data_IF_455868050434
#
_entry.id   IF_455868050434
#
_cell.length_a   1.000
_cell.length_b   1.000
_cell.length_c   1.000
_cell.angle_alpha   90.00
_cell.angle_beta   90.00
_cell.angle_gamma   90.00
#
_symmetry.space_group_name_H-M   'P 1'
#
loop_
_entity.id
_entity.type
_entity.pdbx_description
1 polymer ?
#
# COMPACT_ATOMS: atom_id res chain seq x y z
N UNK A 1 -24.61 72.26 41.96
CA UNK A 1 -25.78 71.84 40.99
C UNK A 1 -25.31 70.14 40.65
N UNK A 2 -25.67 69.60 41.64
CA UNK A 2 -26.84 68.69 41.56
C UNK A 2 -27.78 68.15 40.33
N UNK A 3 -27.59 66.49 40.76
CA UNK A 3 -28.45 65.58 40.24
C UNK A 3 -28.18 65.36 38.25
N UNK A 4 -27.65 63.78 37.98
CA UNK A 4 -28.60 62.86 38.82
C UNK A 4 -27.67 61.83 38.64
N UNK A 5 -27.53 61.00 39.75
CA UNK A 5 -27.47 59.63 39.93
C UNK A 5 -28.70 59.15 40.13
N UNK A 6 -28.87 58.41 39.08
CA UNK A 6 -30.12 57.17 39.64
C UNK A 6 -30.35 56.21 38.43
N UNK A 7 -30.22 55.19 38.56
CA UNK A 7 -30.97 53.55 37.80
C UNK A 7 -30.22 53.65 36.63
N UNK A 8 -28.92 53.10 36.62
CA UNK A 8 -29.36 51.26 36.00
C UNK A 8 -28.06 50.53 36.96
N UNK A 9 -29.51 50.03 37.50
CA UNK A 9 -29.40 48.65 38.38
C UNK A 9 -30.17 47.63 37.13
N UNK A 10 -29.19 47.36 35.91
CA UNK A 10 -29.71 46.03 35.20
C UNK A 10 -29.20 44.92 35.37
N UNK A 11 -29.60 44.47 36.61
CA UNK A 11 -29.57 43.15 36.02
C UNK A 11 -29.14 42.08 34.79
N UNK A 12 -27.92 41.71 36.08
CA UNK A 12 -27.44 40.66 35.02
C UNK A 12 -27.91 39.49 35.08
N UNK A 13 -28.90 38.91 34.59
CA UNK A 13 -29.58 38.01 34.15
C UNK A 13 -28.67 36.94 34.27
N UNK A 14 -28.20 36.09 34.92
CA UNK A 14 -27.37 34.89 35.32
C UNK A 14 -27.90 33.71 34.17
N UNK A 15 -27.78 34.18 33.36
CA UNK A 15 -28.03 32.91 31.81
C UNK A 15 -26.73 31.77 32.41
N UNK A 16 -26.98 30.67 32.68
CA UNK A 16 -26.65 29.40 33.35
C UNK A 16 -27.13 28.87 32.34
N UNK A 17 -26.06 29.06 31.11
CA UNK A 17 -26.44 28.26 30.04
C UNK A 17 -25.84 26.87 30.16
N UNK A 18 -27.00 26.09 30.76
CA UNK A 18 -27.07 24.49 31.03
C UNK A 18 -25.72 23.65 30.07
N UNK A 19 -24.82 23.82 30.20
CA UNK A 19 -23.73 22.79 29.47
C UNK A 19 -24.42 21.32 30.37
N UNK A 20 -25.00 20.98 28.54
CA UNK A 20 -25.58 19.83 29.06
C UNK A 20 -24.44 18.80 28.71
N UNK A 21 -23.72 18.29 30.39
CA UNK A 21 -23.62 17.07 30.00
C UNK A 21 -23.91 15.86 29.10
N UNK A 22 -22.79 16.10 27.98
CA UNK A 22 -23.15 15.10 27.10
C UNK A 22 -22.43 13.50 28.11
N UNK A 23 -23.64 12.90 28.26
CA UNK A 23 -23.35 11.70 29.14
C UNK A 23 -22.84 10.87 28.30
N UNK A 24 -21.24 11.11 28.36
CA UNK A 24 -20.61 9.82 27.84
C UNK A 24 -20.68 8.33 28.76
N UNK A 25 -21.29 7.45 27.72
CA UNK A 25 -20.98 6.02 28.20
C UNK A 25 -19.99 5.34 29.04
N UNK A 26 -19.35 5.38 29.99
CA UNK A 26 -17.89 4.80 30.54
C UNK A 26 -17.84 3.32 29.38
N UNK A 27 -18.65 2.67 29.45
CA UNK A 27 -18.48 1.65 29.04
C UNK A 27 -18.33 1.78 27.67
N UNK A 28 -18.42 2.52 26.69
CA UNK A 28 -18.48 3.15 25.23
C UNK A 28 -16.87 3.07 25.64
N UNK A 29 -16.10 4.61 26.10
CA UNK A 29 -15.04 4.65 26.19
C UNK A 29 -14.16 4.08 26.19
N UNK A 30 -14.36 3.29 27.37
CA UNK A 30 -13.25 1.85 27.88
C UNK A 30 -13.56 0.94 26.60
N UNK A 31 -14.15 0.37 26.13
CA UNK A 31 -14.33 -0.53 24.21
C UNK A 31 -13.22 0.34 23.61
N UNK A 32 -13.53 1.37 23.14
CA UNK A 32 -13.14 2.58 22.47
C UNK A 32 -11.27 2.20 22.65
N UNK A 33 -11.15 2.61 23.89
CA UNK A 33 -9.50 3.04 25.07
C UNK A 33 -8.77 1.29 24.57
N UNK A 34 -9.68 0.55 25.02
CA UNK A 34 -8.86 -0.65 24.79
C UNK A 34 -8.76 -1.16 23.38
N UNK A 35 -9.86 -1.03 22.58
CA UNK A 35 -9.48 -1.41 21.05
C UNK A 35 -8.42 -0.40 20.63
N UNK A 36 -8.33 0.82 20.61
CA UNK A 36 -7.66 1.64 20.14
C UNK A 36 -5.90 1.25 20.21
N UNK A 37 -5.63 0.80 21.99
CA UNK A 37 -4.27 0.74 22.06
C UNK A 37 -3.89 -0.55 21.98
N UNK A 38 -4.96 -1.53 21.95
CA UNK A 38 -4.40 -2.87 21.02
C UNK A 38 -4.10 -3.00 19.63
N UNK A 39 -5.31 -2.20 19.08
CA UNK A 39 -4.35 -1.85 17.59
C UNK A 39 -3.48 -1.23 17.16
N UNK A 40 -3.27 -0.28 18.16
CA UNK A 40 -1.77 0.68 18.11
C UNK A 40 -0.81 0.00 18.17
N UNK A 41 -0.57 -1.09 19.32
CA UNK A 41 0.41 -2.11 19.47
C UNK A 41 0.25 -3.22 18.82
N UNK A 42 -0.59 -3.74 17.91
CA UNK A 42 -0.30 -4.53 16.83
C UNK A 42 0.26 -3.95 15.43
N UNK A 43 -0.39 -3.17 15.12
CA UNK A 43 0.02 -2.35 14.11
C UNK A 43 1.72 -1.36 14.10
N UNK A 44 1.92 -1.13 15.05
CA UNK A 44 3.40 -0.87 14.98
C UNK A 44 4.04 -2.27 15.47
N UNK A 45 3.68 -3.22 15.57
CA UNK A 45 4.77 -4.67 15.75
C UNK A 45 4.44 -4.97 14.53
N UNK A 46 3.83 -4.36 13.65
CA UNK A 46 3.41 -5.28 11.98
C UNK A 46 4.41 -4.17 10.92
N UNK A 47 4.29 -2.84 11.47
CA UNK A 47 5.55 -2.02 10.73
C UNK A 47 6.87 -2.55 11.03
N UNK A 48 7.12 -2.55 12.10
CA UNK A 48 8.35 -2.79 13.06
C UNK A 48 9.40 -4.14 12.16
N UNK A 49 8.64 -4.97 11.68
CA UNK A 49 9.34 -6.20 10.75
C UNK A 49 8.89 -6.17 9.26
N UNK A 50 8.20 -5.04 8.63
CA UNK A 50 7.93 -5.22 7.18
C UNK A 50 8.04 -3.94 6.30
N UNK A 51 7.83 -2.43 7.10
CA UNK A 51 7.85 -1.33 6.22
C UNK A 51 7.86 -0.46 6.59
N UNK A 52 9.15 0.25 6.66
CA UNK A 52 10.04 1.67 7.58
C UNK A 52 9.11 3.04 6.77
N UNK A 53 9.11 4.05 7.75
CA UNK A 53 8.19 5.18 6.97
C UNK A 53 6.82 5.38 7.03
N UNK A 54 6.27 4.34 7.08
CA UNK A 54 4.69 4.28 7.04
C UNK A 54 4.44 5.17 8.33
N UNK A 55 3.03 5.39 8.10
CA UNK A 55 1.72 6.51 8.88
C UNK A 55 0.43 5.51 9.12
N UNK A 56 0.22 5.61 10.47
CA UNK A 56 -1.28 4.64 10.37
C UNK A 56 -2.03 5.85 11.28
N UNK A 57 -3.15 6.06 11.00
CA UNK A 57 -4.58 5.61 11.80
C UNK A 57 -5.69 4.75 12.14
N UNK A 58 -5.74 4.71 13.66
CA UNK A 58 -6.78 4.24 13.94
C UNK A 58 -7.91 4.42 14.54
N UNK A 59 -8.82 3.78 14.09
CA UNK A 59 -10.73 4.54 14.24
C UNK A 59 -11.37 3.38 14.73
N UNK A 60 -11.83 3.54 15.84
CA UNK A 60 -13.34 2.88 15.92
C UNK A 60 -14.34 3.32 16.02
N UNK A 61 -14.90 2.25 15.10
CA UNK A 61 -16.55 2.62 14.27
C UNK A 61 -17.55 2.99 15.33
N UNK A 62 -18.15 3.54 15.41
CA UNK A 62 -19.59 4.16 16.22
C UNK A 62 -20.04 3.04 17.03
N UNK A 63 -19.93 2.56 18.33
CA UNK A 63 -20.62 1.64 19.21
C UNK A 63 -22.23 2.29 19.43
N UNK A 64 -22.93 1.67 19.66
CA UNK A 64 -24.25 1.56 19.99
C UNK A 64 -24.13 2.46 21.33
N UNK A 65 -25.38 3.47 21.71
CA UNK A 65 -24.99 4.25 22.90
C UNK A 65 -25.91 3.26 23.48
N UNK A 66 -26.69 2.66 23.20
CA UNK A 66 -27.86 1.89 24.59
C UNK A 66 -27.24 0.85 25.15
N UNK A 67 -25.44 0.06 24.85
CA UNK A 67 -24.87 -0.58 25.27
C UNK A 67 -25.13 -0.65 27.05
N UNK A 68 -25.42 -1.76 27.60
CA UNK A 68 -25.45 -1.67 28.91
C UNK A 68 -24.80 -3.01 29.25
N UNK A 69 -23.66 -2.85 29.58
CA UNK A 69 -23.26 -3.63 30.44
C UNK A 69 -22.33 -3.34 31.47
N UNK A 70 -21.70 -4.24 32.80
CA UNK A 70 -21.07 -3.93 33.21
C UNK A 70 -19.42 -3.16 33.14
N UNK A 71 -18.78 -2.03 33.68
CA UNK A 71 -17.46 -1.93 33.38
C UNK A 71 -16.75 -3.13 33.82
N UNK A 72 -15.68 -3.02 33.41
CA UNK A 72 -14.53 -4.32 33.41
C UNK A 72 -13.76 -3.48 34.53
N UNK A 73 -12.99 -4.57 35.29
CA UNK A 73 -11.49 -3.76 35.08
C UNK A 73 -10.21 -4.03 34.63
N UNK A 74 -9.80 -3.43 34.94
CA UNK A 74 -8.19 -2.90 33.56
C UNK A 74 -7.57 -4.19 33.32
N UNK A 75 -7.76 -5.36 34.47
CA UNK A 75 -6.60 -6.23 34.63
C UNK A 75 -7.29 -7.56 34.00
N UNK A 76 -8.98 -7.44 34.13
CA UNK A 76 -9.49 -8.58 33.42
C UNK A 76 -10.24 -8.66 32.12
N UNK A 77 -9.68 -7.28 31.25
CA UNK A 77 -10.34 -6.74 29.82
C UNK A 77 -9.23 -7.20 29.08
N UNK A 78 -9.67 -7.94 28.09
CA UNK A 78 -8.82 -8.62 27.19
C UNK A 78 -8.58 -7.90 25.75
N UNK A 79 -7.88 -8.09 24.69
CA UNK A 79 -8.46 -7.46 23.33
C UNK A 79 -7.71 -8.64 22.39
N UNK A 80 -8.35 -8.80 21.36
CA UNK A 80 -7.82 -9.84 20.69
C UNK A 80 -8.59 -9.71 19.07
N UNK A 81 -7.15 -9.34 18.05
CA UNK A 81 -7.77 -9.40 16.48
C UNK A 81 -9.07 -10.39 15.87
N UNK A 82 -9.96 -10.18 15.71
CA UNK A 82 -10.24 -11.87 15.05
C UNK A 82 -10.68 -11.77 13.90
N UNK A 83 -10.80 -10.60 13.29
CA UNK A 83 -10.22 -11.07 11.49
C UNK A 83 -10.26 -9.65 10.88
N UNK A 84 -9.26 -9.24 10.10
CA UNK A 84 -8.44 -10.26 9.05
C UNK A 84 -6.96 -10.63 10.23
N UNK A 85 -6.31 -11.27 9.76
CA UNK A 85 -5.44 -11.57 11.00
C UNK A 85 -4.01 -10.46 10.74
N UNK A 86 -4.56 -9.39 10.21
CA UNK A 86 -3.30 -8.53 9.46
C UNK A 86 -4.42 -7.06 10.06
N UNK A 87 -3.33 -6.65 10.98
CA UNK A 87 -4.20 -5.46 11.60
C UNK A 87 -4.53 -3.74 10.48
N UNK A 88 -5.06 -4.48 9.54
CA UNK A 88 -4.62 -3.37 8.42
C UNK A 88 -6.01 -3.42 7.60
N UNK A 89 -6.79 -2.03 7.28
CA UNK A 89 -7.81 -1.78 6.75
C UNK A 89 -8.97 -2.00 7.26
N UNK A 90 -10.20 -2.61 7.43
CA UNK A 90 -11.11 -2.83 7.91
C UNK A 90 -10.86 -4.32 9.00
N UNK A 91 -11.35 -4.03 10.03
CA UNK A 91 -11.16 -5.19 11.44
C UNK A 91 -11.81 -5.34 12.24
N UNK A 92 -12.13 -6.44 12.97
CA UNK A 92 -12.97 -6.39 14.16
C UNK A 92 -12.12 -7.15 15.30
N UNK A 93 -11.94 -6.46 16.13
CA UNK A 93 -11.59 -6.39 17.29
C UNK A 93 -12.40 -7.22 18.48
N UNK A 94 -12.01 -8.60 19.06
CA UNK A 94 -13.22 -9.22 19.46
C UNK A 94 -12.56 -8.70 21.40
N UNK A 95 -13.43 -7.84 22.05
CA UNK A 95 -12.96 -7.60 23.45
C UNK A 95 -13.85 -8.42 24.61
N UNK A 96 -13.17 -8.77 25.93
CA UNK A 96 -13.85 -9.71 26.42
C UNK A 96 -13.47 -9.17 27.75
N UNK A 97 -14.60 -8.91 28.56
CA UNK A 97 -14.41 -8.97 30.14
C UNK A 97 -14.17 -10.44 31.30
N UNK A 98 -13.57 -10.87 31.50
CA UNK A 98 -13.79 -12.27 32.18
C UNK A 98 -12.76 -12.24 34.02
N UNK A 99 -13.54 -11.77 34.48
CA UNK A 99 -13.94 -11.37 36.54
C UNK A 99 -15.13 -11.51 36.77
N UNK A 100 -14.76 -11.62 38.34
CA UNK A 100 -15.97 -12.06 38.63
C UNK A 100 -17.12 -11.43 39.14
N UNK A 101 -17.45 -9.99 38.74
CA UNK A 101 -18.12 -9.27 38.47
C UNK A 101 -18.96 -8.96 37.17
N UNK A 102 -18.53 -9.16 36.07
CA UNK A 102 -18.12 -8.98 34.81
C UNK A 102 -18.14 -9.95 33.90
N UNK A 103 -18.76 -10.89 33.23
CA UNK A 103 -18.21 -11.52 32.18
C UNK A 103 -19.13 -11.04 31.07
N UNK A 104 -18.70 -10.87 30.08
CA UNK A 104 -18.89 -10.07 28.70
C UNK A 104 -18.00 -10.81 27.26
N UNK A 105 -18.48 -10.64 26.13
CA UNK A 105 -17.59 -10.35 24.93
C UNK A 105 -18.23 -9.63 24.02
N UNK A 106 -17.76 -8.47 23.01
CA UNK A 106 -17.91 -7.79 22.48
C UNK A 106 -17.00 -8.10 21.10
N UNK A 107 -17.65 -7.69 19.81
CA UNK A 107 -17.05 -6.96 18.55
C UNK A 107 -17.40 -5.83 18.28
N UNK A 108 -16.03 -5.49 18.64
CA UNK A 108 -15.61 -3.99 18.25
C UNK A 108 -15.25 -4.21 16.93
N UNK A 109 -16.05 -3.18 15.63
CA UNK A 109 -15.47 -2.93 14.34
C UNK A 109 -14.87 -1.56 14.63
N UNK A 110 -13.41 -1.60 13.26
CA UNK A 110 -12.27 -0.32 13.51
C UNK A 110 -12.51 -0.47 12.68
N UNK A 111 -10.95 0.57 11.96
CA UNK A 111 -10.41 0.74 10.53
C UNK A 111 -8.77 0.84 11.04
N UNK A 112 -7.91 0.33 10.48
CA UNK A 112 -6.89 0.48 10.54
C UNK A 112 -6.29 1.43 9.16
N UNK A 113 -6.17 2.59 8.84
CA UNK A 113 -5.23 3.10 7.70
C UNK A 113 -4.24 3.20 7.91
N UNK A 114 -3.56 2.76 6.52
CA UNK A 114 -1.95 2.55 6.76
C UNK A 114 -1.56 3.22 5.00
N UNK A 115 -0.61 4.51 5.65
CA UNK A 115 -0.41 5.20 4.84
C UNK A 115 0.76 5.43 4.39
N UNK A 116 1.80 5.19 3.03
CA UNK A 116 2.76 4.72 2.79
C UNK A 116 2.93 5.37 1.83
N UNK A 117 4.44 5.82 1.39
CA UNK A 117 5.00 6.51 -0.16
C UNK A 117 4.72 5.18 -1.17
N UNK A 118 4.20 5.49 -2.35
CA UNK A 118 4.27 4.51 -3.37
C UNK A 118 4.14 5.01 -4.89
N UNK A 119 4.54 4.36 -5.85
CA UNK A 119 5.17 4.61 -6.94
C UNK A 119 3.66 5.04 -7.46
N UNK A 120 3.59 6.09 -8.17
CA UNK A 120 2.35 6.94 -8.73
C UNK A 120 2.97 7.20 -10.35
N UNK A 121 2.21 7.46 -11.25
CA UNK A 121 2.22 7.75 -12.65
C UNK A 121 2.22 9.68 -12.53
N UNK A 122 3.54 10.16 -12.54
CA UNK A 122 3.10 11.65 -12.94
C UNK A 122 2.52 12.44 -14.16
N UNK A 123 2.61 11.84 -15.44
CA UNK A 123 1.60 11.95 -16.45
C UNK A 123 0.99 10.61 -17.27
N UNK A 124 0.42 10.51 -17.79
CA UNK A 124 -0.29 9.47 -18.47
C UNK A 124 0.46 8.52 -19.47
N UNK A 125 0.61 7.18 -19.18
CA UNK A 125 1.36 6.47 -19.84
C UNK A 125 0.64 5.68 -21.08
N UNK A 126 1.06 5.97 -22.05
CA UNK A 126 0.30 4.83 -23.14
C UNK A 126 0.76 3.42 -23.17
N UNK A 127 -0.13 2.96 -24.00
CA UNK A 127 0.06 1.29 -23.86
C UNK A 127 1.73 1.07 -24.45
N UNK A 128 2.39 0.34 -24.32
CA UNK A 128 3.80 0.05 -24.42
C UNK A 128 4.58 1.09 -24.09
N UNK A 129 4.41 2.24 -23.61
CA UNK A 129 5.14 3.21 -23.23
C UNK A 129 7.06 2.87 -22.36
N UNK A 130 7.74 3.10 -22.23
CA UNK A 130 8.65 2.79 -21.35
C UNK A 130 8.81 3.69 -20.51
N UNK A 131 9.51 3.52 -19.16
CA UNK A 131 9.09 4.47 -17.96
C UNK A 131 10.28 4.99 -17.71
N UNK A 132 10.54 6.10 -17.84
CA UNK A 132 11.38 6.78 -17.61
C UNK A 132 10.98 7.79 -16.03
N UNK A 133 12.29 7.88 -15.88
CA UNK A 133 12.41 8.83 -13.84
C UNK A 133 11.36 10.44 -14.16
N UNK A 134 11.18 10.37 -14.84
CA UNK A 134 10.12 11.94 -15.56
C UNK A 134 8.80 11.68 -15.37
N UNK A 135 8.17 10.35 -15.85
CA UNK A 135 6.99 9.65 -15.91
C UNK A 135 6.53 9.28 -14.36
N UNK A 136 7.14 9.39 -13.12
CA UNK A 136 6.25 8.50 -12.07
C UNK A 136 7.07 9.56 -10.97
N UNK A 137 6.47 9.41 -10.13
CA UNK A 137 6.61 10.53 -8.82
C UNK A 137 5.93 9.10 -7.29
N UNK A 138 6.75 9.65 -6.32
CA UNK A 138 6.59 9.19 -4.88
C UNK A 138 5.62 9.96 -4.55
N UNK A 139 4.02 9.31 -4.24
CA UNK A 139 2.99 9.69 -3.29
C UNK A 139 2.52 8.97 -2.15
N UNK A 140 2.10 9.63 -1.73
CA UNK A 140 1.29 8.81 0.26
C UNK A 140 0.12 8.72 -0.49
N UNK A 141 -0.05 7.10 -0.34
CA UNK A 141 -1.51 6.48 -0.49
C UNK A 141 -1.93 5.33 0.79
N UNK A 142 -2.90 5.18 0.84
CA UNK A 142 -3.57 4.43 1.62
C UNK A 142 -3.78 3.31 1.26
N UNK A 143 -2.54 2.21 2.03
CA UNK A 143 -2.42 0.51 1.09
C UNK A 143 -3.45 0.16 1.37
N UNK A 144 -4.63 0.01 2.21
CA UNK A 144 -5.80 -0.60 2.45
C UNK A 144 -6.98 -0.80 1.36
N UNK A 145 -6.51 0.83 1.08
CA UNK A 145 -7.53 1.10 -0.59
C UNK A 145 -7.01 0.14 -2.02
N UNK A 146 -5.97 -0.13 -1.50
CA UNK A 146 -5.05 -0.88 -3.12
C UNK A 146 -5.12 -2.28 -2.93
N UNK A 147 -5.73 -2.01 -4.32
CA UNK A 147 -6.37 -3.86 -4.90
C UNK A 147 -5.23 -4.10 -6.00
N UNK A 148 -4.26 -4.84 -5.76
CA UNK A 148 -3.24 -5.43 -6.78
C UNK A 148 -2.22 -5.17 -6.96
N UNK A 149 -1.13 -4.77 -5.26
CA UNK A 149 0.09 -4.41 -5.29
C UNK A 149 0.25 -3.29 -5.80
N UNK A 150 1.96 -2.74 -5.23
CA UNK A 150 2.17 -1.85 -5.64
C UNK A 150 3.21 -1.24 -5.19
N UNK A 151 4.77 -1.12 -5.82
CA UNK A 151 5.90 -0.50 -6.20
C UNK A 151 6.21 0.66 -4.92
N UNK A 152 7.14 0.48 -4.07
CA UNK A 152 7.41 1.01 -2.85
C UNK A 152 8.70 1.79 -3.53
N UNK A 153 9.82 1.49 -4.81
CA UNK A 153 10.63 2.22 -5.25
C UNK A 153 10.49 3.21 -6.38
N UNK A 154 11.05 3.43 -6.73
CA UNK A 154 10.82 4.37 -8.14
C UNK A 154 11.59 3.12 -9.20
N UNK A 155 12.71 2.99 -8.78
CA UNK A 155 13.70 1.82 -9.37
C UNK A 155 13.07 0.61 -9.63
N UNK A 156 11.96 -0.09 -9.10
CA UNK A 156 11.18 -0.97 -9.51
C UNK A 156 10.44 -1.37 -10.62
N UNK A 157 10.42 0.07 -11.58
CA UNK A 157 9.19 0.35 -12.71
C UNK A 157 10.26 1.06 -13.79
N UNK A 158 11.19 2.01 -13.66
CA UNK A 158 12.35 2.76 -14.62
C UNK A 158 12.80 1.59 -15.48
N UNK A 159 12.31 1.91 -16.55
CA UNK A 159 13.31 0.95 -17.55
C UNK A 159 12.10 -0.48 -17.80
N UNK A 160 11.20 -0.41 -16.78
CA UNK A 160 9.63 -1.49 -17.66
C UNK A 160 8.79 -0.69 -18.57
N UNK A 161 8.08 -1.70 -18.88
CA UNK A 161 7.08 -1.20 -20.06
C UNK A 161 5.68 -1.07 -19.66
N UNK A 162 4.91 -0.41 -19.53
CA UNK A 162 3.40 -0.30 -19.42
C UNK A 162 2.21 -1.37 -20.53
N UNK A 163 2.12 -2.40 -19.46
CA UNK A 163 1.15 -3.58 -20.68
C UNK A 163 0.02 -2.43 -21.16
N UNK A 164 -0.85 -1.76 -20.81
CA UNK A 164 -1.76 -0.71 -21.24
C UNK A 164 -1.83 0.62 -20.62
N UNK A 165 -2.74 1.40 -21.41
CA UNK A 165 -2.51 3.24 -20.81
C UNK A 165 -2.58 3.01 -19.46
N UNK A 166 -1.68 3.92 -18.33
CA UNK A 166 -2.20 4.03 -17.61
C UNK A 166 -2.50 5.81 -16.77
N UNK A 167 -3.29 5.51 -16.77
CA UNK A 167 -3.48 7.67 -16.54
C UNK A 167 -2.56 8.27 -15.80
N UNK A 168 -2.88 9.29 -15.13
CA UNK A 168 -1.80 10.50 -14.69
C UNK A 168 -2.14 10.08 -12.71
N UNK A 169 -1.52 9.97 -12.07
CA UNK A 169 -1.77 10.01 -9.88
C UNK A 169 -2.51 8.23 -10.22
N UNK A 170 -2.23 7.22 -10.95
CA UNK A 170 -2.35 6.04 -10.65
C UNK A 170 -0.97 5.45 -9.91
N UNK A 171 -1.62 4.72 -8.75
CA UNK A 171 -0.39 3.71 -8.66
C UNK A 171 0.14 2.52 -9.65
N UNK A 172 1.89 2.55 -9.27
CA UNK A 172 1.23 1.25 -10.43
C UNK A 172 1.95 -0.20 -9.31
N UNK A 173 1.33 -0.75 -10.07
CA UNK A 173 1.59 -2.20 -9.68
C UNK A 173 2.16 -3.21 -10.71
N UNK A 174 2.77 -4.06 -10.15
CA UNK A 174 3.89 -4.73 -10.89
C UNK A 174 2.80 -5.48 -12.03
N UNK A 175 1.72 -5.92 -11.44
CA UNK A 175 1.00 -6.37 -12.76
C UNK A 175 1.14 -5.83 -14.05
N UNK A 176 0.72 -4.60 -14.17
CA UNK A 176 0.80 -3.36 -15.45
C UNK A 176 2.01 -3.15 -15.81
N UNK A 177 2.99 -3.76 -15.40
CA UNK A 177 4.49 -3.78 -15.88
C UNK A 177 4.84 -4.98 -16.65
N UNK A 178 5.94 -4.27 -17.55
CA UNK A 178 6.49 -5.64 -18.10
C UNK A 178 8.05 -5.79 -19.00
N UNK A 179 8.87 -6.35 -18.88
CA UNK A 179 10.19 -5.71 -19.16
C UNK A 179 10.01 -5.63 -20.52
N UNK A 180 10.56 -4.04 -21.16
CA UNK A 180 11.07 -3.71 -22.56
C UNK A 180 11.76 -4.89 -23.44
N UNK A 181 11.20 -4.95 -24.56
CA UNK A 181 12.19 -5.49 -25.65
C UNK A 181 13.23 -5.31 -25.77
N UNK A 182 14.41 -5.72 -25.67
CA UNK A 182 15.40 -5.60 -25.88
C UNK A 182 15.95 -6.03 -26.89
N UNK A 183 15.56 -6.95 -28.05
CA UNK A 183 15.67 -7.50 -29.25
C UNK A 183 14.39 -7.69 -29.70
N UNK A 184 13.85 -7.06 -30.73
CA UNK A 184 12.41 -7.07 -31.44
C UNK A 184 12.84 -8.16 -32.52
N UNK A 185 11.57 -8.64 -33.41
CA UNK A 185 11.20 -9.68 -33.81
C UNK A 185 11.70 -8.60 -35.37
N UNK A 186 13.03 -9.11 -36.83
CA UNK A 186 13.70 -8.39 -37.68
C UNK A 186 14.77 -8.21 -37.17
N UNK A 187 15.20 -7.88 -35.93
CA UNK A 187 16.38 -7.01 -35.49
C UNK A 187 17.73 -7.89 -35.79
N UNK A 188 18.37 -7.09 -36.52
CA UNK A 188 20.23 -8.19 -36.90
C UNK A 188 21.12 -8.19 -35.16
N UNK A 189 21.10 -9.23 -35.28
CA UNK A 189 21.43 -9.77 -33.66
C UNK A 189 23.18 -10.35 -34.19
N UNK A 190 24.29 -9.80 -32.70
CA UNK A 190 25.25 -10.71 -32.68
C UNK A 190 25.47 -12.27 -32.67
N UNK A 191 25.20 -12.95 -33.16
CA UNK A 191 24.95 -14.77 -32.44
C UNK A 191 26.59 -15.12 -31.71
N UNK A 192 26.58 -15.15 -30.12
CA UNK A 192 28.22 -15.64 -29.16
C UNK A 192 27.61 -16.62 -28.72
N UNK A 193 28.90 -17.55 -28.95
CA UNK A 193 28.67 -18.53 -28.62
C UNK A 193 30.35 -19.34 -28.07
N UNK A 194 29.82 -19.17 -26.60
CA UNK A 194 31.71 -19.13 -25.84
C UNK A 194 31.92 -20.30 -24.69
N UNK A 195 32.69 -20.82 -25.22
CA UNK A 195 33.35 -22.16 -24.09
C UNK A 195 34.64 -21.35 -23.53
N UNK A 196 35.22 -22.15 -22.68
CA UNK A 196 36.34 -21.89 -22.38
C UNK A 196 37.83 -21.68 -23.02
N UNK A 197 37.50 -22.14 -24.30
CA UNK A 197 38.81 -22.43 -25.38
C UNK A 197 38.13 -21.84 -27.06
N UNK A 198 37.49 -21.33 -27.40
CA UNK A 198 36.75 -20.48 -28.49
C UNK A 198 35.13 -19.79 -27.99
N UNK A 199 35.41 -18.62 -28.23
CA UNK A 199 34.80 -17.61 -28.97
C UNK A 199 34.22 -17.15 -30.21
N UNK A 200 33.11 -17.59 -30.55
CA UNK A 200 32.59 -17.84 -32.07
C UNK A 200 31.58 -16.22 -31.79
N UNK A 201 31.51 -15.58 -32.88
CA UNK A 201 30.40 -14.36 -32.84
C UNK A 201 29.70 -14.65 -34.58
N UNK A 202 28.85 -14.69 -34.75
CA UNK A 202 28.01 -14.78 -36.20
C UNK A 202 26.60 -13.86 -36.30
N UNK A 203 26.74 -12.80 -37.61
CA UNK A 203 25.69 -12.40 -37.79
C UNK A 203 24.26 -13.01 -37.41
N UNK A 204 23.00 -12.56 -37.06
CA UNK A 204 22.26 -13.33 -36.94
C UNK A 204 20.36 -12.05 -36.97
N UNK A 205 19.87 -12.72 -37.24
CA UNK A 205 18.32 -12.33 -37.40
C UNK A 205 16.96 -12.60 -36.51
N UNK A 206 16.72 -12.20 -34.94
CA UNK A 206 16.07 -12.18 -34.31
C UNK A 206 14.00 -12.85 -35.24
N UNK A 207 14.06 -14.09 -34.82
CA UNK A 207 12.29 -14.19 -35.23
C UNK A 207 11.52 -14.42 -34.22
N UNK A 208 11.74 -13.63 -32.53
CA UNK A 208 11.37 -13.70 -32.01
C UNK A 208 11.67 -12.10 -31.36
N UNK A 209 10.62 -11.50 -30.87
CA UNK A 209 10.92 -10.38 -29.54
C UNK A 209 11.20 -11.11 -28.08
N UNK A 210 12.15 -10.17 -27.43
CA UNK A 210 12.47 -10.53 -26.03
C UNK A 210 13.41 -9.51 -25.31
N UNK A 211 13.14 -9.74 -23.74
CA UNK A 211 13.54 -8.71 -23.09
C UNK A 211 15.07 -9.55 -22.55
N UNK A 212 16.13 -9.15 -22.04
CA UNK A 212 17.37 -9.65 -21.72
C UNK A 212 16.70 -10.45 -20.89
N UNK A 213 18.05 -11.83 -20.80
CA UNK A 213 17.62 -12.99 -20.29
C UNK A 213 16.62 -14.08 -20.74
N UNK A 214 15.46 -13.35 -21.46
CA UNK A 214 15.00 -13.96 -22.51
C UNK A 214 15.40 -15.16 -23.58
N UNK A 215 14.95 -16.31 -23.68
CA UNK A 215 15.68 -17.47 -24.74
C UNK A 215 14.55 -16.93 -26.37
N UNK A 216 15.44 -16.73 -27.19
CA UNK A 216 14.74 -16.49 -28.51
C UNK A 216 14.79 -17.51 -29.55
N UNK A 217 14.13 -17.37 -30.78
CA UNK A 217 14.71 -18.21 -31.84
C UNK A 217 15.77 -16.88 -32.86
N UNK A 218 16.79 -17.53 -33.26
CA UNK A 218 17.82 -16.44 -34.40
C UNK A 218 17.79 -17.05 -35.51
N UNK A 219 18.14 -17.00 -36.46
CA UNK A 219 18.31 -17.12 -37.53
C UNK A 219 19.96 -16.90 -38.06
N UNK A 220 20.85 -17.95 -38.01
CA UNK A 220 22.13 -17.21 -38.48
C UNK A 220 21.77 -16.82 -39.89
N UNK A 221 22.19 -15.51 -40.71
CA UNK A 221 22.33 -15.12 -41.83
C UNK A 221 23.11 -15.92 -42.87
N UNK A 222 24.31 -16.68 -42.14
CA UNK A 222 25.35 -17.24 -43.32
C UNK A 222 25.00 -18.61 -43.58
N UNK A 223 24.55 -19.41 -42.37
CA UNK A 223 23.80 -20.84 -42.48
C UNK A 223 22.53 -21.06 -42.67
N UNK A 224 21.55 -19.74 -42.87
CA UNK A 224 20.26 -20.08 -42.50
C UNK A 224 19.73 -20.74 -41.27
N UNK A 225 20.26 -21.82 -40.55
CA UNK A 225 20.38 -22.59 -39.57
C UNK A 225 19.67 -21.78 -38.55
N UNK A 226 18.15 -22.33 -38.04
CA UNK A 226 17.92 -21.64 -36.94
C UNK A 226 18.30 -22.26 -35.86
N UNK A 227 18.96 -21.08 -34.49
CA UNK A 227 19.22 -21.49 -33.19
C UNK A 227 17.92 -21.05 -31.86
N UNK A 228 18.12 -21.69 -30.63
CA UNK A 228 17.42 -20.87 -29.42
C UNK A 228 18.83 -20.17 -28.52
N UNK A 229 18.69 -18.55 -28.93
CA UNK A 229 19.63 -17.84 -28.17
C UNK A 229 19.20 -17.28 -26.93
N UNK A 230 19.86 -16.64 -25.74
CA UNK A 230 19.56 -15.60 -25.21
C UNK A 230 20.04 -14.44 -25.02
N UNK A 231 18.92 -13.69 -24.83
CA UNK A 231 19.26 -12.45 -25.35
C UNK A 231 20.21 -11.68 -24.08
N UNK A 232 21.61 -11.26 -24.20
CA UNK A 232 22.41 -10.61 -23.45
C UNK A 232 22.33 -9.42 -23.23
N UNK A 233 21.93 -8.45 -24.00
CA UNK A 233 21.90 -6.94 -24.38
C UNK A 233 21.48 -7.00 -25.68
N UNK A 234 21.15 -5.50 -25.85
CA UNK A 234 20.94 -4.82 -27.35
C UNK A 234 21.87 -5.59 -28.61
N UNK A 235 20.57 -6.31 -29.59
CA UNK A 235 21.76 -6.59 -30.71
C UNK A 235 22.60 -7.95 -30.25
N UNK A 236 22.10 -8.37 -28.64
CA UNK A 236 23.28 -9.48 -28.66
C UNK A 236 22.95 -10.47 -28.07
N UNK A 237 23.22 -11.94 -28.76
CA UNK A 237 22.23 -12.98 -27.98
C UNK A 237 23.46 -14.03 -27.94
N UNK A 238 23.26 -14.84 -27.42
CA UNK A 238 23.93 -16.03 -26.54
C UNK A 238 23.79 -17.59 -26.69
N UNK A 239 24.15 -18.42 -27.46
CA UNK A 239 23.75 -19.83 -27.25
C UNK A 239 24.75 -20.67 -26.42
N UNK A 240 24.02 -21.41 -25.72
CA UNK A 240 24.70 -22.18 -24.84
C UNK A 240 25.26 -23.46 -25.55
N UNK A 241 26.44 -23.37 -25.09
CA UNK A 241 27.37 -24.99 -25.71
C UNK A 241 27.36 -25.86 -24.72
#
# INVERSE_FOLDING_TARGET
MQLQAFFIRVIIALTLAGCGSLHANPLIDQLIGTTSAYLEEQITAHLAGNIQGARYEVSVNRLDPRLRLPLCPADAISAQLESPNVPVGRVTVRVSCDSTEAQWRLFVPASVDLFQQVVVTARPLGRHAVISTGDIALRERNLGQLSGGYLLKPEQAIGLRARRAIPADAVLSPNQLEQDETVKRGDRVVISAANSRVAVRMPGEALESGSTGSQIRVRNTRSDRIVRARIIGPGQVEVGL
#
